data_IF_002291596774
#
_entry.id   IF_002291596774
#
_cell.length_a   1.000
_cell.length_b   1.000
_cell.length_c   1.000
_cell.angle_alpha   90.00
_cell.angle_beta   90.00
_cell.angle_gamma   90.00
#
_symmetry.space_group_name_H-M   'P 1'
#
loop_
_entity.id
_entity.type
_entity.pdbx_description
1 polymer ?
#
# COMPACT_ATOMS: atom_id res chain seq x y z
N UNK A 1 15.16 5.42 6.83
CA UNK A 1 15.70 4.67 7.45
C UNK A 1 14.78 3.81 8.02
N UNK A 2 14.67 1.93 7.41
CA UNK A 2 13.97 1.35 7.69
C UNK A 2 13.93 0.93 9.26
N UNK A 3 13.14 0.63 10.42
CA UNK A 3 12.70 0.16 11.91
C UNK A 3 12.69 -1.23 12.30
N UNK A 4 13.52 -1.58 12.46
CA UNK A 4 13.66 -3.30 12.71
C UNK A 4 13.35 -3.39 14.68
N UNK A 5 11.98 -4.02 14.77
CA UNK A 5 12.27 -4.49 16.38
C UNK A 5 12.68 -6.25 16.22
N UNK A 6 13.41 -6.39 17.52
CA UNK A 6 13.64 -7.88 17.51
C UNK A 6 13.40 -7.83 19.21
N UNK A 7 12.79 -9.13 19.01
CA UNK A 7 12.15 -9.57 20.26
C UNK A 7 12.95 -10.81 20.71
N UNK A 8 13.60 -11.45 21.56
CA UNK A 8 14.26 -12.77 21.55
C UNK A 8 14.64 -12.29 22.87
N UNK A 9 14.64 -13.40 23.56
CA UNK A 9 15.06 -13.56 24.71
C UNK A 9 16.61 -14.36 25.02
N UNK A 10 17.05 -14.97 24.31
CA UNK A 10 18.51 -15.45 23.85
C UNK A 10 19.48 -14.17 23.94
N UNK A 11 19.98 -13.61 24.43
CA UNK A 11 21.15 -12.50 24.56
C UNK A 11 22.02 -12.17 23.67
N UNK A 12 22.63 -13.69 23.16
CA UNK A 12 23.15 -13.82 22.27
C UNK A 12 23.06 -13.85 21.20
N UNK A 13 22.02 -14.27 20.44
CA UNK A 13 21.03 -14.09 19.27
C UNK A 13 20.57 -13.04 19.18
N UNK A 14 20.07 -12.16 20.14
CA UNK A 14 19.46 -10.90 20.26
C UNK A 14 20.69 -9.53 19.92
N UNK A 15 22.03 -9.88 20.07
CA UNK A 15 23.16 -9.34 19.67
C UNK A 15 23.75 -9.33 18.45
N UNK A 16 23.87 -10.53 18.16
CA UNK A 16 23.70 -11.21 17.02
C UNK A 16 23.31 -10.38 16.06
N UNK A 17 22.07 -10.72 16.19
CA UNK A 17 21.01 -9.98 14.91
C UNK A 17 21.02 -8.64 14.79
N UNK A 18 21.34 -7.91 15.59
CA UNK A 18 21.25 -6.57 16.24
C UNK A 18 22.27 -6.18 15.70
N UNK A 19 23.31 -6.34 15.68
CA UNK A 19 24.54 -6.20 15.28
C UNK A 19 24.86 -6.39 13.47
N UNK A 20 24.24 -7.55 12.90
CA UNK A 20 24.23 -7.88 11.24
C UNK A 20 22.90 -6.62 11.04
N UNK A 21 22.10 -7.02 11.72
CA UNK A 21 21.08 -5.61 10.65
C UNK A 21 21.48 -4.44 10.60
N UNK A 22 22.09 -4.24 11.98
CA UNK A 22 22.55 -2.50 12.03
C UNK A 22 23.62 -2.46 10.54
N UNK A 23 24.50 -3.42 10.60
CA UNK A 23 25.69 -3.14 9.73
C UNK A 23 24.92 -2.53 7.95
N UNK A 24 23.40 -3.79 7.81
CA UNK A 24 22.75 -3.75 6.99
C UNK A 24 22.35 -2.35 6.65
N UNK A 25 22.54 -1.30 7.64
CA UNK A 25 22.27 0.19 7.30
C UNK A 25 20.29 0.35 7.96
N UNK A 26 19.94 -0.99 8.70
CA UNK A 26 18.27 -0.54 9.44
C UNK A 26 18.57 0.03 10.95
N UNK A 27 17.55 0.96 11.09
CA UNK A 27 17.26 1.59 12.35
C UNK A 27 17.07 0.27 13.29
N UNK A 28 18.19 -0.63 14.60
CA UNK A 28 17.71 -1.67 15.30
C UNK A 28 17.25 -0.86 17.07
N UNK A 29 15.78 -1.39 16.99
CA UNK A 29 15.45 -1.79 18.57
C UNK A 29 15.55 -3.59 19.37
N UNK A 30 16.41 -3.31 20.09
CA UNK A 30 15.98 -4.75 21.35
C UNK A 30 15.36 -4.92 22.08
N UNK A 31 14.62 -5.75 22.18
CA UNK A 31 13.84 -6.63 23.62
C UNK A 31 14.35 -7.91 23.52
N UNK A 32 14.46 -8.02 25.17
CA UNK A 32 14.47 -8.90 25.35
C UNK A 32 13.54 -9.75 25.94
N UNK A 33 12.15 -9.76 26.22
CA UNK A 33 11.03 -9.87 26.72
C UNK A 33 9.50 -9.33 26.13
N UNK A 34 8.92 -9.94 26.38
CA UNK A 34 7.50 -8.82 25.59
C UNK A 34 6.97 -7.82 26.19
N UNK A 35 7.46 -7.65 27.58
CA UNK A 35 7.14 -6.34 28.36
C UNK A 35 7.97 -5.13 27.63
N UNK A 36 9.34 -5.74 27.53
CA UNK A 36 9.89 -4.20 26.92
C UNK A 36 9.77 -4.04 25.84
N UNK A 37 9.13 -5.21 24.45
CA UNK A 37 8.92 -5.14 23.60
C UNK A 37 7.40 -4.57 23.19
N UNK A 38 6.77 -4.49 24.04
CA UNK A 38 5.40 -4.32 24.29
C UNK A 38 5.73 -2.28 24.42
N UNK A 39 6.23 -1.90 25.02
CA UNK A 39 6.50 -0.68 25.84
C UNK A 39 7.18 0.25 24.50
N UNK A 40 8.14 -0.92 23.68
CA UNK A 40 8.74 -0.33 22.03
C UNK A 40 7.50 0.26 21.01
N UNK A 41 6.80 -0.73 21.03
CA UNK A 41 5.54 -0.51 20.19
C UNK A 41 4.95 0.29 20.44
N UNK A 42 4.64 0.94 21.62
CA UNK A 42 3.62 1.89 21.81
C UNK A 42 4.17 3.39 21.89
N UNK A 43 5.75 3.40 22.00
CA UNK A 43 6.03 4.52 21.67
C UNK A 43 6.75 4.86 19.98
N UNK A 44 6.72 4.06 19.38
CA UNK A 44 6.77 3.85 17.93
C UNK A 44 6.37 3.07 17.04
N UNK A 45 5.77 3.21 15.50
CA UNK A 45 5.91 2.13 14.66
C UNK A 45 7.10 1.65 14.45
N UNK A 46 7.33 0.58 13.57
CA UNK A 46 8.53 -0.65 13.25
C UNK A 46 8.03 -1.11 11.94
N UNK A 47 8.92 -1.10 11.11
CA UNK A 47 8.77 -1.77 9.46
C UNK A 47 8.85 -3.09 9.89
N UNK A 48 9.24 -3.63 10.47
CA UNK A 48 9.80 -5.30 10.50
C UNK A 48 9.79 -5.60 12.01
N UNK A 49 9.02 -6.57 12.63
CA UNK A 49 9.26 -7.17 13.67
C UNK A 49 9.68 -8.49 13.55
N UNK A 50 11.52 -8.83 13.80
CA UNK A 50 12.19 -10.32 14.75
C UNK A 50 11.18 -10.43 15.86
N UNK A 51 10.02 -11.61 16.18
CA UNK A 51 9.52 -11.87 16.80
C UNK A 51 9.74 -13.79 17.56
N UNK A 52 10.33 -13.71 18.52
CA UNK A 52 10.07 -14.90 19.06
C UNK A 52 8.96 -15.30 19.86
N UNK A 53 8.93 -16.55 19.81
CA UNK A 53 7.19 -17.34 20.35
C UNK A 53 7.15 -17.74 21.81
N UNK A 54 8.00 -18.17 22.00
CA UNK A 54 8.33 -18.18 23.27
C UNK A 54 9.24 -17.12 24.19
N UNK A 55 8.06 -15.88 24.93
CA UNK A 55 9.14 -15.23 25.52
C UNK A 55 9.03 -15.86 27.29
N UNK A 56 10.22 -15.39 28.21
CA UNK A 56 9.97 -15.62 29.17
C UNK A 56 8.63 -15.13 30.18
N UNK A 57 8.12 -14.04 29.38
CA UNK A 57 7.17 -12.93 30.49
C UNK A 57 6.04 -13.44 29.78
N UNK A 58 5.59 -13.87 28.55
CA UNK A 58 4.60 -14.19 27.48
C UNK A 58 4.89 -14.44 26.26
N UNK A 59 3.65 -14.31 25.43
CA UNK A 59 3.74 -15.08 24.40
C UNK A 59 3.79 -14.07 22.96
N UNK A 60 4.90 -14.52 22.12
CA UNK A 60 4.97 -13.57 20.65
C UNK A 60 3.27 -13.42 20.15
N UNK A 61 2.27 -14.11 19.73
CA UNK A 61 1.25 -14.03 19.32
C UNK A 61 0.50 -12.61 19.86
N UNK A 62 0.28 -12.93 21.02
CA UNK A 62 0.06 -12.22 21.83
C UNK A 62 0.36 -10.58 21.52
N UNK A 63 1.87 -10.69 21.34
CA UNK A 63 2.30 -9.34 20.58
C UNK A 63 1.92 -9.00 19.66
N UNK A 64 1.98 -9.52 18.67
CA UNK A 64 1.61 -10.03 17.25
C UNK A 64 0.24 -9.21 17.01
N UNK A 65 -0.71 -10.00 18.01
CA UNK A 65 -2.12 -9.22 17.88
C UNK A 65 -2.14 -7.72 18.46
N UNK A 66 -1.36 -7.53 19.29
CA UNK A 66 -1.20 -5.55 19.64
C UNK A 66 -0.46 -4.99 18.70
N UNK A 67 0.18 -5.84 17.71
CA UNK A 67 1.07 -4.70 16.71
C UNK A 67 -0.28 -4.52 15.28
N UNK A 68 -0.62 -5.37 14.93
CA UNK A 68 -1.60 -5.84 14.07
C UNK A 68 -2.73 -4.86 13.48
N UNK A 69 -3.46 -4.78 14.46
CA UNK A 69 -4.42 -3.65 14.72
C UNK A 69 -4.35 -2.11 14.62
N UNK A 70 -3.11 -1.84 15.41
CA UNK A 70 -2.27 -0.23 15.60
C UNK A 70 -1.61 -0.26 14.20
N UNK A 71 -0.70 -1.64 13.77
CA UNK A 71 0.20 -0.91 12.58
C UNK A 71 0.05 -1.97 11.43
N UNK A 72 -1.02 -2.00 10.70
CA UNK A 72 -1.01 -3.22 9.60
C UNK A 72 -0.14 -3.48 8.95
N UNK A 73 0.74 -2.19 8.37
CA UNK A 73 1.81 -2.26 7.41
C UNK A 73 3.17 -3.21 8.06
N UNK A 74 3.23 -2.78 9.70
CA UNK A 74 4.18 -3.93 10.32
C UNK A 74 4.56 -5.51 9.63
N UNK A 75 5.66 -5.07 8.89
CA UNK A 75 6.43 -7.06 8.37
C UNK A 75 6.22 -7.54 10.10
N UNK A 76 5.72 -9.05 10.45
CA UNK A 76 5.92 -9.49 11.77
C UNK A 76 6.62 -11.46 11.21
N UNK A 77 7.70 -11.42 11.62
CA UNK A 77 8.51 -12.98 11.05
C UNK A 77 8.30 -13.22 12.30
N UNK A 78 8.09 -14.50 12.77
CA UNK A 78 7.97 -15.24 13.86
C UNK A 78 9.70 -16.10 14.00
N UNK A 79 10.05 -16.21 15.27
CA UNK A 79 11.61 -16.98 15.22
C UNK A 79 10.85 -17.82 16.02
N UNK A 80 11.45 -19.01 15.60
CA UNK A 80 10.34 -20.65 16.39
C UNK A 80 11.28 -21.43 16.75
N UNK A 81 11.68 -22.26 17.63
CA UNK A 81 12.28 -23.45 18.25
C UNK A 81 11.04 -25.22 17.44
N UNK A 82 10.23 -24.59 17.21
CA UNK A 82 9.18 -25.64 16.88
C UNK A 82 8.67 -25.74 15.38
N UNK A 83 9.01 -26.86 14.63
CA UNK A 83 8.00 -26.96 13.47
C UNK A 83 6.34 -27.53 13.41
N UNK A 84 6.12 -27.29 14.54
CA UNK A 84 5.00 -27.97 14.77
C UNK A 84 3.94 -27.11 13.58
N UNK A 85 3.00 -27.35 12.93
CA UNK A 85 1.88 -27.05 11.82
C UNK A 85 1.08 -25.91 12.46
N UNK A 86 0.64 -26.54 13.73
CA UNK A 86 -0.02 -25.77 14.12
C UNK A 86 0.28 -24.31 14.95
N UNK A 87 1.69 -24.20 15.13
CA UNK A 87 1.97 -22.79 15.48
C UNK A 87 2.30 -21.71 14.26
N UNK A 88 2.84 -22.38 13.34
CA UNK A 88 2.42 -21.77 11.83
C UNK A 88 0.94 -21.37 11.42
N UNK A 89 0.00 -22.10 11.34
CA UNK A 89 -1.32 -22.07 10.91
C UNK A 89 -1.43 -20.88 11.92
N UNK A 90 -1.86 -20.81 13.59
CA UNK A 90 -1.87 -19.86 14.30
C UNK A 90 -1.40 -18.41 14.06
N UNK A 91 -0.27 -18.69 13.74
CA UNK A 91 0.34 -17.16 13.25
C UNK A 91 -0.25 -16.67 11.91
N UNK A 92 -0.10 -17.49 10.61
CA UNK A 92 -0.78 -16.50 9.92
C UNK A 92 -2.66 -15.99 10.62
N UNK A 93 -3.18 -17.07 11.09
CA UNK A 93 -4.32 -16.07 11.84
C UNK A 93 -4.52 -14.83 12.32
N UNK A 94 -3.20 -14.83 13.11
CA UNK A 94 -2.97 -13.69 13.45
C UNK A 94 -1.45 -12.63 12.98
N UNK A 95 -1.97 -12.50 11.19
CA UNK A 95 -1.41 -11.50 10.64
C UNK A 95 0.56 -11.81 11.07
N UNK A 96 1.07 -12.66 10.84
CA UNK A 96 2.52 -12.81 10.38
C UNK A 96 2.90 -13.00 9.00
N UNK A 97 3.31 -12.34 8.60
CA UNK A 97 3.92 -12.37 7.36
C UNK A 97 4.80 -14.19 7.03
N UNK A 98 5.76 -14.43 7.89
CA UNK A 98 6.38 -15.30 7.41
C UNK A 98 6.89 -15.85 9.08
N UNK A 99 7.43 -17.04 9.13
CA UNK A 99 7.96 -18.26 10.12
C UNK A 99 9.58 -18.40 9.85
N UNK A 100 10.65 -18.33 10.59
CA UNK A 100 11.79 -18.88 10.39
C UNK A 100 12.45 -20.00 11.51
N UNK A 101 12.24 -21.23 11.35
CA UNK A 101 12.70 -21.98 12.65
C UNK A 101 14.32 -21.53 12.59
N UNK A 102 14.71 -22.17 14.33
CA UNK A 102 15.67 -21.99 14.45
C UNK A 102 16.62 -23.90 14.91
N UNK A 103 17.46 -23.67 14.28
CA UNK A 103 18.64 -22.85 13.64
C UNK A 103 18.35 -22.44 12.17
N UNK A 104 19.09 -20.95 12.19
CA UNK A 104 18.94 -20.47 11.15
C UNK A 104 20.15 -19.50 10.69
N UNK A 105 20.84 -19.59 9.55
CA UNK A 105 21.73 -18.88 9.62
C UNK A 105 21.32 -17.48 8.92
N UNK A 106 22.32 -16.21 9.90
CA UNK A 106 21.94 -15.06 9.95
C UNK A 106 21.48 -14.80 8.37
N UNK A 107 22.75 -15.02 7.30
CA UNK A 107 22.83 -14.37 6.37
C UNK A 107 22.15 -14.73 5.64
N UNK A 108 21.01 -15.73 5.94
CA UNK A 108 19.56 -15.85 4.93
C UNK A 108 18.50 -15.44 5.30
N UNK A 109 18.68 -14.58 6.54
CA UNK A 109 17.55 -13.84 7.35
C UNK A 109 17.80 -12.47 6.40
N UNK A 110 19.07 -12.35 6.80
CA UNK A 110 19.21 -10.69 6.06
C UNK A 110 18.67 -10.33 4.51
N UNK A 111 19.23 -11.69 4.08
CA UNK A 111 18.26 -11.51 2.70
C UNK A 111 17.05 -11.37 2.24
N UNK A 112 16.28 -12.41 3.01
CA UNK A 112 14.82 -12.22 3.38
C UNK A 112 14.02 -11.44 3.29
N UNK A 113 14.61 -10.56 4.51
CA UNK A 113 14.28 -9.17 5.29
C UNK A 113 14.58 -8.19 3.96
N UNK A 114 15.78 -8.11 3.21
CA UNK A 114 16.07 -7.60 2.00
C UNK A 114 14.89 -7.96 0.61
N UNK A 115 14.79 -8.87 0.81
CA UNK A 115 13.95 -9.21 -0.38
C UNK A 115 12.00 -8.50 -0.19
N UNK A 116 11.90 -8.35 1.53
CA UNK A 116 10.47 -8.62 1.63
C UNK A 116 10.43 -6.73 1.75
N UNK A 117 11.47 -6.26 2.32
CA UNK A 117 11.26 -4.72 1.74
C UNK A 117 10.93 -3.98 0.32
N UNK A 118 12.25 -4.93 -0.47
CA UNK A 118 11.89 -4.51 -1.93
C UNK A 118 10.55 -4.90 -2.32
N UNK A 119 9.96 -6.03 -1.96
CA UNK A 119 8.56 -6.32 -2.79
C UNK A 119 7.67 -5.23 -1.87
N UNK A 120 7.95 -4.69 -0.90
CA UNK A 120 6.83 -3.54 -0.02
C UNK A 120 7.21 -2.20 -1.04
N UNK A 121 8.80 -2.18 -1.05
CA UNK A 121 9.03 -0.68 -1.70
C UNK A 121 7.76 -0.82 -3.26
N UNK A 122 7.94 -1.74 -3.74
CA UNK A 122 7.65 -2.43 -5.43
C UNK A 122 6.33 -2.40 -5.34
N UNK A 123 5.38 -2.79 -3.85
CA UNK A 123 4.08 -2.60 -4.13
C UNK A 123 3.53 -1.38 -2.62
N UNK A 124 4.49 -0.58 -2.13
CA UNK A 124 3.70 0.95 -2.28
C UNK A 124 2.97 1.72 -4.16
N UNK A 125 2.23 1.46 -4.10
CA UNK A 125 2.10 2.03 -5.27
C UNK A 125 2.83 3.46 -5.51
N UNK A 126 3.52 2.94 -7.00
CA UNK A 126 4.12 4.19 -7.48
C UNK A 126 2.79 4.97 -7.30
N UNK A 127 3.44 5.93 -6.75
CA UNK A 127 2.26 7.26 -6.67
C UNK A 127 1.27 7.64 -7.92
N UNK A 128 0.25 7.29 -7.45
CA UNK A 128 -0.57 7.06 -9.00
C UNK A 128 -1.15 8.42 -9.52
N UNK A 129 0.06 9.31 -10.10
CA UNK A 129 0.20 10.50 -10.06
C UNK A 129 0.11 10.30 -11.79
N UNK A 130 -0.72 11.49 -11.98
CA UNK A 130 -0.93 12.09 -13.17
C UNK A 130 -0.35 13.59 -13.00
N UNK A 131 0.32 13.99 -13.77
CA UNK A 131 0.97 15.33 -13.55
C UNK A 131 1.60 15.99 -15.37
N UNK A 132 1.35 17.16 -16.17
CA UNK A 132 1.03 17.35 -17.13
C UNK A 132 1.62 19.12 -16.74
N UNK A 133 1.94 19.39 -15.78
CA UNK A 133 2.06 20.98 -15.69
C UNK A 133 1.09 21.79 -15.18
N UNK A 134 -0.43 21.59 -15.89
CA UNK A 134 -1.49 22.46 -15.68
C UNK A 134 -2.68 21.20 -14.23
N UNK A 135 -2.92 19.93 -14.98
CA UNK A 135 -3.60 19.04 -14.24
C UNK A 135 -2.78 17.76 -13.54
N UNK A 136 -2.99 18.39 -12.11
CA UNK A 136 -2.29 17.44 -10.97
C UNK A 136 -3.39 16.29 -10.88
N UNK A 137 -3.19 15.36 -10.54
CA UNK A 137 -3.89 14.02 -9.97
C UNK A 137 -3.25 13.40 -9.43
N UNK A 138 -3.63 13.15 -8.08
CA UNK A 138 -3.06 11.66 -6.95
C UNK A 138 -3.52 11.21 -7.14
N UNK A 139 -4.04 9.49 -7.17
CA UNK A 139 -5.19 8.45 -7.63
C UNK A 139 -5.25 7.83 -5.89
N UNK A 140 -3.98 7.99 -5.29
CA UNK A 140 -3.71 7.70 -3.99
C UNK A 140 -4.18 7.74 -3.06
N UNK A 141 -3.89 9.29 -2.99
CA UNK A 141 -4.65 10.22 -2.11
C UNK A 141 -5.47 11.30 -2.05
N UNK A 142 -6.09 10.98 -3.36
CA UNK A 142 -7.46 11.48 -4.05
C UNK A 142 -7.38 12.55 -4.12
N UNK A 143 -6.29 13.49 -4.15
CA UNK A 143 -5.60 15.35 -4.40
C UNK A 143 -5.90 15.31 -5.70
N UNK A 144 -5.98 16.40 -6.14
CA UNK A 144 -6.29 17.32 -7.24
C UNK A 144 -6.00 18.72 -7.51
N UNK A 145 -5.61 19.31 -8.53
CA UNK A 145 -5.29 20.66 -8.49
C UNK A 145 -5.21 20.86 -10.22
N UNK A 146 -5.70 22.04 -10.35
CA UNK A 146 -5.45 22.47 -11.86
C UNK A 146 -4.89 24.09 -11.92
N UNK A 147 -3.74 24.25 -12.68
CA UNK A 147 -3.03 24.80 -12.98
C UNK A 147 -2.62 25.41 -10.76
N UNK A 148 -2.18 24.83 -9.72
CA UNK A 148 -1.90 24.52 -8.58
C UNK A 148 -3.33 25.11 -7.89
N UNK A 149 -4.45 25.32 -8.74
CA UNK A 149 -5.32 25.50 -7.43
C UNK A 149 -6.39 23.62 -7.29
N UNK A 150 -6.77 23.99 -5.98
CA UNK A 150 -6.94 22.52 -5.32
C UNK A 150 -8.70 22.87 -6.10
N UNK A 151 -8.51 21.35 -6.77
CA UNK A 151 -10.11 21.00 -6.78
C UNK A 151 -10.59 19.72 -6.47
N UNK A 152 -12.13 20.02 -6.22
CA UNK A 152 -12.30 18.64 -5.64
C UNK A 152 -13.07 17.92 -6.08
N UNK A 153 -12.85 16.79 -6.34
CA UNK A 153 -13.00 15.34 -7.33
C UNK A 153 -13.98 14.22 -6.30
N UNK A 154 -15.20 13.85 -6.75
CA UNK A 154 -15.88 12.74 -5.70
C UNK A 154 -15.19 11.24 -6.67
N UNK A 155 -15.30 10.55 -5.60
CA UNK A 155 -14.49 8.79 -6.01
C UNK A 155 -15.07 8.54 -7.42
N UNK A 156 -16.21 8.56 -7.72
CA UNK A 156 -16.73 8.46 -9.04
C UNK A 156 -16.04 9.18 -10.30
N UNK A 157 -15.30 10.56 -9.77
CA UNK A 157 -15.01 11.25 -10.85
C UNK A 157 -13.11 10.63 -10.69
N UNK A 158 -12.76 10.13 -9.64
CA UNK A 158 -11.36 10.19 -9.82
C UNK A 158 -11.27 8.05 -10.55
N UNK A 159 -12.50 7.55 -10.81
CA UNK A 159 -12.52 6.54 -11.21
C UNK A 159 -12.52 6.48 -12.32
N UNK A 160 -13.42 7.35 -12.84
CA UNK A 160 -13.38 7.70 -14.59
C UNK A 160 -12.25 8.40 -15.04
N UNK A 161 -11.62 9.18 -14.51
CA UNK A 161 -10.32 9.96 -14.76
C UNK A 161 -9.11 9.01 -14.88
N UNK A 162 -8.81 7.71 -14.02
CA UNK A 162 -8.03 6.60 -13.83
C UNK A 162 -8.02 5.96 -15.20
N UNK A 163 -9.67 5.49 -14.95
CA UNK A 163 -9.78 4.37 -16.58
C UNK A 163 -9.50 5.21 -18.12
N UNK A 164 -9.70 6.79 -18.07
CA UNK A 164 -9.06 7.63 -18.79
C UNK A 164 -7.78 7.27 -19.30
N UNK A 165 -7.04 7.75 -18.24
CA UNK A 165 -5.42 8.04 -18.13
C UNK A 165 -4.91 6.60 -18.57
N UNK A 166 -5.45 5.46 -17.73
CA UNK A 166 -4.84 4.08 -18.76
C UNK A 166 -5.26 4.00 -19.54
N UNK A 167 -5.90 4.47 -20.65
CA UNK A 167 -6.10 4.06 -21.85
C UNK A 167 -5.91 5.49 -22.95
N UNK A 168 -4.73 5.97 -23.14
CA UNK A 168 -4.23 7.26 -23.57
C UNK A 168 -5.11 7.19 -25.00
N UNK A 169 -5.60 8.10 -25.77
CA UNK A 169 -5.66 7.73 -27.07
C UNK A 169 -6.33 7.22 -27.53
N UNK A 170 -6.94 6.28 -26.98
CA UNK A 170 -7.74 5.29 -26.66
C UNK A 170 -9.24 5.52 -27.22
N UNK A 171 -10.16 5.50 -27.73
CA UNK A 171 -11.76 5.64 -27.63
C UNK A 171 -12.44 4.42 -27.06
N UNK A 172 -12.85 5.22 -25.78
CA UNK A 172 -13.67 4.30 -24.97
C UNK A 172 -15.15 4.72 -25.28
N UNK A 173 -15.84 3.18 -25.67
CA UNK A 173 -16.93 3.15 -25.54
C UNK A 173 -17.99 3.28 -24.40
N UNK A 174 -19.47 4.41 -24.61
CA UNK A 174 -20.10 4.65 -23.52
C UNK A 174 -20.35 2.63 -23.25
N UNK A 175 -20.55 2.00 -23.70
CA UNK A 175 -20.77 0.61 -23.07
C UNK A 175 -19.45 0.06 -22.07
N UNK A 176 -18.36 0.06 -22.88
CA UNK A 176 -17.32 0.25 -22.17
C UNK A 176 -16.78 0.78 -20.45
N UNK A 177 -17.60 2.10 -21.02
CA UNK A 177 -17.42 3.28 -19.46
C UNK A 177 -18.17 2.81 -18.52
N UNK A 178 -19.45 2.42 -18.61
CA UNK A 178 -20.88 2.17 -18.14
C UNK A 178 -20.41 0.27 -17.43
N UNK A 179 -19.79 0.11 -17.84
CA UNK A 179 -19.30 -1.76 -17.53
C UNK A 179 -18.61 -1.83 -16.42
N UNK A 180 -17.05 -0.92 -17.22
CA UNK A 180 -16.39 -0.95 -15.88
C UNK A 180 -16.49 0.18 -14.86
N UNK A 181 -16.98 1.15 -14.87
CA UNK A 181 -17.74 2.34 -14.45
C UNK A 181 -18.75 2.03 -13.00
N UNK A 182 -19.46 1.32 -13.21
CA UNK A 182 -20.95 0.83 -12.50
C UNK A 182 -20.74 -0.31 -12.04
N UNK A 183 -20.94 -0.89 -11.26
CA UNK A 183 -21.07 -2.57 -11.00
C UNK A 183 -22.46 -2.98 -11.74
N UNK A 184 -22.60 -4.23 -12.19
CA UNK A 184 -23.36 -5.03 -12.87
C UNK A 184 -24.41 -5.14 -11.71
N UNK A 185 -24.61 -5.21 -10.56
CA UNK A 185 -25.59 -4.91 -9.72
C UNK A 185 -26.49 -3.83 -9.67
N UNK A 186 -25.64 -2.56 -9.91
CA UNK A 186 -26.48 -1.48 -10.02
C UNK A 186 -27.46 -1.45 -11.22
N UNK A 187 -28.83 -1.81 -11.18
CA UNK A 187 -29.71 -1.87 -12.48
C UNK A 187 -30.30 -0.50 -12.76
N UNK A 188 -29.72 -0.17 -13.78
CA UNK A 188 -30.25 1.37 -14.42
C UNK A 188 -29.06 2.65 -14.65
N UNK A 189 -27.62 2.12 -14.36
CA UNK A 189 -26.93 3.69 -15.41
C UNK A 189 -27.49 3.22 -16.78
N UNK A 190 -27.64 4.85 -16.97
CA UNK A 190 -28.47 5.13 -18.49
C UNK A 190 -27.08 6.22 -19.14
N UNK A 191 -27.02 6.08 -19.77
CA UNK A 191 -26.55 6.85 -21.19
C UNK A 191 -25.98 8.22 -20.73
N UNK A 192 -27.68 8.61 -20.28
CA UNK A 192 -27.54 10.22 -19.99
C UNK A 192 -26.49 10.55 -18.39
N UNK A 193 -26.90 9.72 -17.48
CA UNK A 193 -25.76 9.87 -16.29
C UNK A 193 -24.22 9.61 -16.92
N UNK A 194 -24.02 9.09 -17.28
CA UNK A 194 -22.51 9.13 -18.52
C UNK A 194 -22.38 10.27 -18.70
N UNK A 195 -22.74 11.11 -19.26
CA UNK A 195 -22.94 12.44 -20.71
C UNK A 195 -22.77 13.49 -19.45
N UNK A 196 -23.65 13.17 -18.35
CA UNK A 196 -23.83 14.34 -17.23
C UNK A 196 -22.32 14.06 -16.58
N UNK A 197 -21.97 12.67 -16.35
CA UNK A 197 -20.65 12.89 -15.59
C UNK A 197 -19.47 13.17 -15.98
N UNK A 198 -19.46 12.91 -17.26
CA UNK A 198 -18.58 13.33 -17.91
C UNK A 198 -18.57 15.18 -18.03
N UNK A 199 -19.69 15.51 -18.39
CA UNK A 199 -19.49 17.28 -18.43
C UNK A 199 -19.54 17.76 -17.34
N UNK A 200 -19.85 17.46 -15.77
CA UNK A 200 -19.13 17.72 -14.65
C UNK A 200 -17.82 17.41 -14.28
N UNK A 201 -17.11 16.20 -14.65
CA UNK A 201 -15.39 16.30 -14.77
C UNK A 201 -14.72 17.18 -15.62
N UNK A 202 -15.39 17.58 -17.16
CA UNK A 202 -14.98 18.37 -17.80
C UNK A 202 -15.52 19.93 -17.46
N UNK A 203 -16.22 20.53 -16.36
CA UNK A 203 -16.27 21.52 -16.36
C UNK A 203 -15.82 22.27 -14.99
N UNK A 204 -14.78 20.85 -14.58
CA UNK A 204 -13.68 20.54 -13.00
C UNK A 204 -12.27 21.17 -13.71
N UNK A 205 -11.96 20.05 -14.71
CA UNK A 205 -10.39 19.68 -15.38
C UNK A 205 -10.46 20.46 -16.22
N UNK A 206 -11.60 21.65 -16.93
CA UNK A 206 -11.48 21.99 -18.20
C UNK A 206 -11.79 23.56 -18.12
N UNK A 207 -11.98 23.85 -16.61
CA UNK A 207 -12.48 25.52 -16.49
C UNK A 207 -11.55 26.69 -16.71
N UNK A 208 -10.43 26.34 -17.12
CA UNK A 208 -9.49 27.68 -17.36
C UNK A 208 -8.88 27.54 -18.69
N UNK A 209 -10.05 27.04 -19.70
CA UNK A 209 -10.09 27.45 -20.91
C UNK A 209 -9.12 26.72 -21.63
N UNK A 210 -8.06 26.02 -21.28
CA UNK A 210 -6.94 25.07 -22.01
C UNK A 210 -7.34 24.04 -22.76
N UNK A 211 -6.35 23.36 -23.09
CA UNK A 211 -6.75 21.94 -24.47
C UNK A 211 -7.81 21.22 -23.31
N UNK A 212 -8.81 20.25 -24.28
CA UNK A 212 -9.04 19.64 -23.91
C UNK A 212 -9.00 18.29 -23.53
N UNK A 213 -9.19 17.89 -21.65
CA UNK A 213 -8.42 16.43 -21.39
C UNK A 213 -9.35 14.98 -21.83
N UNK A 214 -10.79 15.28 -22.30
CA UNK A 214 -11.72 14.32 -22.83
C UNK A 214 -12.49 14.73 -23.75
N UNK A 215 -11.98 14.38 -25.33
CA UNK A 215 -12.91 14.45 -26.35
C UNK A 215 -14.16 13.84 -26.50
N UNK A 216 -15.32 13.90 -27.31
CA UNK A 216 -16.32 13.41 -27.34
C UNK A 216 -15.93 12.93 -29.03
N UNK A 217 -15.80 11.41 -29.17
CA UNK A 217 -15.77 10.82 -30.77
C UNK A 217 -17.34 10.81 -31.32
N UNK A 218 -18.17 11.21 -31.97
CA UNK A 218 -19.46 11.25 -31.89
C UNK A 218 -19.62 9.50 -32.44
N UNK A 219 -21.09 9.04 -32.00
CA UNK A 219 -21.44 8.13 -32.71
C UNK A 219 -20.49 6.62 -31.93
N UNK A 220 -19.37 7.05 -31.09
CA UNK A 220 -18.40 6.07 -30.40
C UNK A 220 -18.33 5.99 -29.04
N UNK A 221 -17.83 7.74 -28.73
CA UNK A 221 -17.59 7.36 -27.08
C UNK A 221 -16.76 8.47 -26.64
N UNK A 222 -15.61 8.46 -25.52
CA UNK A 222 -14.71 9.48 -25.40
C UNK A 222 -13.58 9.23 -25.16
N UNK A 223 -12.71 9.95 -25.21
CA UNK A 223 -11.10 9.77 -25.38
C UNK A 223 -10.03 10.46 -24.48
N UNK A 224 -9.35 10.04 -23.92
CA UNK A 224 -8.11 10.98 -23.30
C UNK A 224 -7.14 11.42 -24.23
N UNK A 225 -7.35 12.68 -24.11
CA UNK A 225 -6.44 13.82 -24.60
C UNK A 225 -4.99 14.10 -24.14
N UNK A 226 -5.04 13.70 -22.77
CA UNK A 226 -4.02 14.45 -21.63
C UNK A 226 -3.87 16.02 -21.59
N UNK A 227 -4.75 16.74 -22.26
CA UNK A 227 -4.62 18.32 -22.40
C UNK A 227 -3.37 18.56 -23.19
N UNK A 228 -2.94 17.74 -24.15
CA UNK A 228 -1.88 18.66 -25.28
C UNK A 228 -3.20 19.23 -26.22
N UNK A 229 -2.81 20.21 -26.43
CA UNK A 229 -3.00 21.02 -27.70
C UNK A 229 -2.65 20.07 -29.45
N UNK A 230 -3.51 20.29 -30.35
CA UNK A 230 -3.24 19.50 -31.49
C UNK A 230 -2.27 20.39 -32.45
#
# INVERSE_FOLDING_TARGET
>A
MKQILIVEDDSFLNMMLAYNLTADGYGVTSALNARTAADAIRQREFDLVLLDINLPDGNGFELCKLIKPQYPDTIVIFLTANDQESDQIRGYEVGAVDYITKPFVIGALQRKIKAMFAMLEHHKPAKDIYDDGRLFLDFSEQTASLNGKPLTLSPMEYKMLNLFRKNPRQVLTRGQLLERLWDIDERFVDEHTLTTSISRIRSKIESDGGAPYIKTVYGMGYQWTGGEAK
#
